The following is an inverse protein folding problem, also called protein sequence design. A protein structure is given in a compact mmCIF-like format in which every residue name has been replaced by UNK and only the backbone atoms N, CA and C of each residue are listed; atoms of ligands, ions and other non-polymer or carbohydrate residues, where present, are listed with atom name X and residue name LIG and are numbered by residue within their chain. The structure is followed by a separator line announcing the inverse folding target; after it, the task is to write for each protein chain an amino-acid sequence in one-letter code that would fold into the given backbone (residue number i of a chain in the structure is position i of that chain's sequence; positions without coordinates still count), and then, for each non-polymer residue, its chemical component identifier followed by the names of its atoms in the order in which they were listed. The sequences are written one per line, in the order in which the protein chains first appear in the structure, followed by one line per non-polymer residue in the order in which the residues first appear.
data_IF_833084148414
#
_entry.id   IF_833084148414
#
_cell.length_a   1.000
_cell.length_b   1.000
_cell.length_c   1.000
_cell.angle_alpha   90.00
_cell.angle_beta   90.00
_cell.angle_gamma   90.00
#
_symmetry.space_group_name_H-M   'P 1'
#
loop_
_entity.id
_entity.type
_entity.pdbx_description
1 polymer ?
#
# COMPACT_ATOMS: atom_id res chain seq x y z
N UNK A 1 7.61 8.85 -1.18
CA UNK A 1 6.14 8.88 -1.10
C UNK A 1 5.31 8.26 -0.12
N UNK A 2 4.59 8.35 0.89
CA UNK A 2 3.82 8.09 1.55
C UNK A 2 2.34 7.40 0.93
N UNK A 3 1.81 6.31 1.30
CA UNK A 3 0.28 6.04 0.16
C UNK A 3 -0.78 5.66 1.23
N UNK A 4 -1.74 5.17 1.29
CA UNK A 4 -2.89 4.86 2.23
C UNK A 4 -3.61 5.43 3.26
N UNK A 5 -2.76 6.35 3.73
CA UNK A 5 -3.37 7.29 4.71
C UNK A 5 -3.18 6.56 6.22
N UNK A 6 -3.81 7.00 7.12
CA UNK A 6 -3.66 6.86 8.75
C UNK A 6 -4.85 7.19 9.25
N UNK A 7 -4.94 6.47 10.60
CA UNK A 7 -5.93 6.73 11.32
C UNK A 7 -6.18 8.76 11.64
N UNK A 8 -4.83 9.01 11.80
CA UNK A 8 -5.08 10.70 11.83
C UNK A 8 -5.80 11.30 10.41
N UNK A 9 -6.10 10.91 9.16
CA UNK A 9 -6.29 11.42 8.41
C UNK A 9 -7.59 11.78 7.77
N UNK A 10 -7.60 13.04 7.12
CA UNK A 10 -9.09 13.69 7.06
C UNK A 10 -9.54 12.35 5.59
N UNK A 11 -10.87 12.37 5.94
CA UNK A 11 -11.56 11.10 4.55
C UNK A 11 -11.19 11.70 3.17
N UNK A 12 -10.59 12.63 2.46
CA UNK A 12 -10.50 12.80 1.32
C UNK A 12 -8.86 12.32 1.05
N UNK A 13 -8.18 12.05 2.06
CA UNK A 13 -6.75 12.28 1.93
C UNK A 13 -6.53 10.75 1.65
N UNK A 14 -7.81 10.04 2.50
CA UNK A 14 -7.85 8.32 2.12
C UNK A 14 -7.60 7.69 0.73
N UNK A 15 -8.10 8.45 -0.27
CA UNK A 15 -7.94 8.28 -1.50
C UNK A 15 -7.10 7.56 -2.37
N UNK A 16 -7.09 6.44 -2.48
CA UNK A 16 -5.60 5.78 -3.42
C UNK A 16 -4.76 6.60 -4.11
N UNK A 17 -5.63 7.46 -5.04
CA UNK A 17 -4.35 8.65 -5.94
C UNK A 17 -3.84 9.38 -5.14
N UNK A 18 -3.77 9.85 -3.75
CA UNK A 18 -3.34 10.81 -2.76
C UNK A 18 -2.13 10.53 -2.41
N UNK A 19 -1.09 11.56 -3.10
CA UNK A 19 0.32 10.66 -2.83
C UNK A 19 0.79 12.16 -1.87
N UNK A 20 1.02 11.81 -0.58
CA UNK A 20 1.22 12.40 0.92
C UNK A 20 2.89 12.32 0.20
N UNK A 21 3.55 13.98 0.42
CA UNK A 21 4.55 14.55 0.08
C UNK A 21 5.70 14.93 1.61
N UNK A 22 5.61 14.43 2.59
CA UNK A 22 6.74 14.44 3.55
C UNK A 22 8.14 14.76 3.51
N UNK A 23 8.88 15.28 4.12
CA UNK A 23 10.04 14.85 3.73
C UNK A 23 10.80 13.93 4.31
N UNK A 24 12.01 13.12 4.11
CA UNK A 24 12.28 12.38 4.66
C UNK A 24 12.82 12.09 5.52
N UNK A 25 13.07 12.93 6.58
CA UNK A 25 13.25 13.27 7.93
C UNK A 25 12.11 13.45 8.81
N UNK A 26 10.67 13.46 8.11
CA UNK A 26 9.68 13.19 8.99
C UNK A 26 9.64 12.08 9.68
N UNK A 27 9.79 12.14 10.93
CA UNK A 27 9.44 10.35 11.71
C UNK A 27 8.31 10.36 12.35
N UNK A 28 7.28 11.55 11.70
CA UNK A 28 5.53 11.44 12.79
C UNK A 28 5.26 9.74 13.10
N UNK A 29 4.70 9.64 13.86
CA UNK A 29 4.13 8.63 14.60
C UNK A 29 2.50 7.63 13.39
N UNK A 30 2.04 8.75 12.67
CA UNK A 30 1.51 8.08 11.93
C UNK A 30 2.24 7.87 10.10
N UNK A 31 3.42 7.52 10.44
CA UNK A 31 4.06 7.04 8.87
C UNK A 31 4.58 5.60 9.13
N UNK A 32 4.34 4.43 8.53
CA UNK A 32 4.83 3.17 8.70
C UNK A 32 5.31 3.00 7.09
N UNK A 33 5.48 1.04 7.20
CA UNK A 33 5.91 0.39 5.83
C UNK A 33 5.44 -0.32 5.54
N UNK A 34 4.97 -0.51 4.22
CA UNK A 34 4.24 -2.35 3.65
C UNK A 34 5.97 -2.68 2.85
N UNK A 35 5.99 -3.97 3.17
CA UNK A 35 6.32 -4.86 2.41
C UNK A 35 6.09 -5.21 0.81
N UNK A 36 7.46 -4.88 -0.18
CA UNK A 36 6.63 -5.54 -1.51
C UNK A 36 7.79 -6.13 -1.62
N UNK A 37 7.55 -7.25 -2.27
CA UNK A 37 8.26 -8.18 -2.84
C UNK A 37 8.21 -8.50 -5.01
N UNK A 38 9.11 -8.93 -5.87
CA UNK A 38 8.68 -9.15 -6.95
C UNK A 38 8.28 -10.87 -7.10
N UNK A 39 7.18 -11.36 -7.55
CA UNK A 39 6.70 -12.24 -7.43
C UNK A 39 7.79 -13.53 -8.39
N UNK A 40 8.71 -14.41 -7.18
CA UNK A 40 9.21 -15.04 -8.16
C UNK A 40 8.67 -16.20 -9.18
N UNK A 41 9.67 -16.06 -9.88
CA UNK A 41 8.55 -16.57 -11.69
C UNK A 41 8.93 -18.55 -11.48
N UNK A 42 8.78 -19.09 -10.28
CA UNK A 42 8.77 -20.45 -9.74
C UNK A 42 7.62 -20.63 -8.97
N UNK A 43 7.12 -19.50 -7.98
CA UNK A 43 6.05 -20.32 -6.98
C UNK A 43 4.71 -19.79 -7.93
N UNK A 44 4.18 -21.17 -8.22
CA UNK A 44 2.61 -21.07 -8.67
C UNK A 44 1.83 -20.39 -8.63
N UNK A 45 1.44 -19.92 -9.14
CA UNK A 45 0.14 -18.50 -9.06
C UNK A 45 -0.96 -19.77 -9.25
N UNK A 46 -1.68 -19.77 -8.01
CA UNK A 46 -3.03 -19.86 -7.66
C UNK A 46 -3.86 -18.78 -8.78
N UNK A 47 -3.85 -19.09 -9.64
CA UNK A 47 -5.27 -19.03 -10.49
C UNK A 47 -6.21 -19.22 -10.60
N UNK A 48 -7.08 -19.08 -9.51
CA UNK A 48 -8.61 -19.59 -9.31
C UNK A 48 -9.27 -18.86 -10.66
N UNK A 49 -9.20 -20.38 -11.49
CA UNK A 49 -9.99 -19.90 -12.46
C UNK A 49 -11.63 -19.55 -11.93
N UNK A 50 -11.79 -18.27 -12.62
CA UNK A 50 -13.36 -17.67 -12.66
C UNK A 50 -14.18 -18.52 -13.25
N UNK A 51 -15.14 -19.12 -12.17
CA UNK A 51 -16.08 -20.47 -12.40
C UNK A 51 -15.83 -21.70 -11.66
N UNK A 52 -14.94 -21.44 -10.63
CA UNK A 52 -15.38 -22.81 -9.60
C UNK A 52 -16.77 -23.07 -9.07
N UNK A 53 -17.41 -23.52 -9.35
CA UNK A 53 -19.12 -23.91 -8.60
C UNK A 53 -18.43 -24.98 -7.22
#
# INVERSE_FOLDING_TARGET
VLRGGSWNNNPQNLRAANRNRNTPDNRNNNSGFRLGSTLSAGAGAITVAPGAL
#
